data_IF_304744724353
#
_entry.id   IF_304744724353
#
_cell.length_a   1.000
_cell.length_b   1.000
_cell.length_c   1.000
_cell.angle_alpha   90.00
_cell.angle_beta   90.00
_cell.angle_gamma   90.00
#
_symmetry.space_group_name_H-M   'P 1'
#
loop_
_entity.id
_entity.type
_entity.pdbx_description
1 polymer ?
#
# COMPACT_ATOMS: atom_id res chain seq x y z
N UNK A 1 29.73 -19.84 -13.61
CA UNK A 1 28.82 -19.28 -14.67
C UNK A 1 27.56 -20.53 -14.20
N UNK A 2 26.76 -20.12 -13.44
CA UNK A 2 25.55 -21.07 -12.52
C UNK A 2 24.54 -20.97 -14.12
N UNK A 3 23.89 -21.62 -14.21
CA UNK A 3 22.88 -22.34 -15.54
C UNK A 3 21.48 -21.06 -14.99
N UNK A 4 21.31 -20.37 -16.13
CA UNK A 4 19.94 -19.24 -15.65
C UNK A 4 18.67 -20.35 -15.39
N UNK A 5 18.86 -19.91 -13.82
CA UNK A 5 17.62 -20.43 -13.23
C UNK A 5 16.58 -20.21 -14.51
N UNK A 6 15.36 -21.46 -14.78
CA UNK A 6 14.44 -21.44 -15.35
C UNK A 6 13.39 -21.01 -14.14
N UNK A 7 13.00 -20.11 -14.43
CA UNK A 7 11.82 -19.23 -13.58
C UNK A 7 10.28 -19.91 -14.33
N UNK A 8 10.29 -20.54 -15.14
CA UNK A 8 9.09 -21.67 -15.48
C UNK A 8 8.51 -22.45 -14.14
N UNK A 9 9.16 -22.68 -13.57
CA UNK A 9 8.77 -23.39 -12.08
C UNK A 9 8.81 -22.96 -10.89
N UNK A 10 7.72 -22.73 -10.24
CA UNK A 10 8.01 -22.10 -8.36
C UNK A 10 7.91 -22.99 -7.56
N UNK A 11 8.27 -23.24 -6.34
CA UNK A 11 8.07 -23.83 -5.20
C UNK A 11 7.87 -22.91 -3.74
N UNK A 12 6.54 -22.88 -3.87
CA UNK A 12 6.03 -22.26 -2.60
C UNK A 12 6.10 -23.04 -1.07
N UNK A 13 6.47 -22.54 -0.43
CA UNK A 13 6.13 -23.30 1.01
C UNK A 13 4.84 -23.42 1.74
N UNK A 14 4.57 -24.41 1.97
CA UNK A 14 3.44 -24.73 2.37
C UNK A 14 2.65 -23.59 3.56
N UNK A 15 1.10 -23.39 3.38
CA UNK A 15 1.42 -22.70 4.46
C UNK A 15 0.32 -23.06 5.53
N UNK A 16 1.18 -22.41 6.92
CA UNK A 16 0.60 -22.66 7.78
C UNK A 16 -0.57 -22.83 8.25
N UNK A 17 -1.66 -23.78 9.81
CA UNK A 17 -3.03 -23.24 9.91
C UNK A 17 -3.20 -21.86 9.96
N UNK A 18 -4.28 -21.82 9.81
CA UNK A 18 -5.11 -20.18 9.88
C UNK A 18 -6.28 -19.78 10.20
N UNK A 19 -6.52 -18.89 11.00
CA UNK A 19 -7.87 -18.41 11.20
C UNK A 19 -8.39 -17.66 10.28
N UNK A 20 -9.74 -18.33 10.30
CA UNK A 20 -10.85 -17.94 9.39
C UNK A 20 -10.85 -16.46 9.52
N UNK A 21 -10.58 -15.17 8.46
CA UNK A 21 -10.29 -13.95 8.42
C UNK A 21 -11.81 -13.26 8.41
N UNK A 22 -12.22 -12.04 7.96
CA UNK A 22 -13.57 -11.57 8.28
C UNK A 22 -13.10 -11.09 7.00
N UNK A 23 -14.04 -11.50 5.89
CA UNK A 23 -13.62 -10.86 4.40
C UNK A 23 -13.81 -12.26 3.55
N UNK A 24 -13.63 -11.61 2.08
CA UNK A 24 -13.85 -13.08 1.01
C UNK A 24 -12.35 -13.75 1.24
N UNK A 25 -12.60 -14.94 0.63
CA UNK A 25 -11.63 -16.33 1.29
C UNK A 25 -10.08 -15.69 0.70
N UNK A 26 -9.71 -14.76 -0.50
CA UNK A 26 -8.64 -14.06 -1.35
C UNK A 26 -8.85 -12.48 -1.04
N UNK A 27 -8.10 -11.45 -0.70
CA UNK A 27 -7.87 -10.36 -0.33
C UNK A 27 -8.13 -9.34 -1.85
N UNK A 28 -7.88 -10.26 -3.08
CA UNK A 28 -7.43 -9.58 -3.92
C UNK A 28 -8.89 -10.28 -5.24
N UNK A 29 -8.89 -8.60 -6.03
CA UNK A 29 -10.02 -9.17 -6.76
C UNK A 29 -10.03 -10.30 -7.69
N UNK A 30 -8.77 -10.39 -7.99
CA UNK A 30 -8.43 -11.98 -9.43
C UNK A 30 -7.98 -12.97 -8.25
N UNK A 31 -7.49 -12.94 -7.01
CA UNK A 31 -7.97 -13.61 -6.17
C UNK A 31 -9.49 -14.61 -5.75
N UNK A 32 -9.84 -13.01 -5.99
CA UNK A 32 -11.54 -14.30 -5.74
C UNK A 32 -11.93 -14.69 -7.42
N UNK A 33 -11.58 -13.95 -7.98
CA UNK A 33 -11.89 -14.07 -9.60
C UNK A 33 -11.80 -15.86 -9.81
N UNK A 34 -10.20 -16.70 -9.54
CA UNK A 34 -10.04 -17.41 -9.58
C UNK A 34 -10.84 -18.33 -8.49
N UNK A 35 -11.11 -18.14 -7.28
CA UNK A 35 -12.29 -18.52 -6.15
C UNK A 35 -13.40 -19.11 -7.10
N UNK A 36 -14.25 -17.86 -7.71
CA UNK A 36 -15.39 -17.81 -8.35
C UNK A 36 -15.76 -19.55 -9.76
N UNK A 37 -14.05 -18.83 -10.35
CA UNK A 37 -14.33 -19.97 -11.63
C UNK A 37 -14.22 -21.57 -10.87
N UNK A 38 -13.24 -21.93 -9.91
CA UNK A 38 -13.37 -23.28 -9.39
C UNK A 38 -15.15 -23.37 -8.66
N UNK A 39 -15.33 -22.66 -8.13
CA UNK A 39 -17.02 -22.80 -7.32
C UNK A 39 -17.70 -23.10 -8.10
N UNK A 40 -17.85 -22.20 -9.03
CA UNK A 40 -19.35 -22.33 -10.27
C UNK A 40 -19.19 -23.62 -11.01
N UNK A 41 -17.97 -23.93 -10.66
CA UNK A 41 -17.87 -25.49 -11.84
C UNK A 41 -18.21 -26.89 -10.28
N UNK A 42 -18.45 -26.57 -9.24
CA UNK A 42 -19.13 -27.45 -8.24
C UNK A 42 -20.23 -27.07 -8.58
N UNK A 43 -21.01 -28.90 -8.55
CA UNK A 43 -21.93 -28.93 -8.25
C UNK A 43 -22.51 -29.25 -6.55
N UNK A 44 -21.65 -29.51 -5.95
CA UNK A 44 -21.58 -29.81 -4.43
C UNK A 44 -20.84 -29.09 -3.29
N UNK A 45 -21.66 -28.16 -2.71
CA UNK A 45 -21.70 -27.02 -2.11
C UNK A 45 -20.90 -27.44 -0.67
N UNK A 46 -21.36 -28.68 -0.37
CA UNK A 46 -20.36 -29.52 1.09
C UNK A 46 -19.16 -30.06 1.00
N UNK A 47 -18.80 -30.38 -0.40
CA UNK A 47 -17.41 -30.78 -0.89
C UNK A 47 -16.83 -29.18 -0.50
N UNK A 48 -17.30 -27.84 -1.08
CA UNK A 48 -16.46 -26.52 -1.47
C UNK A 48 -15.89 -26.35 0.09
N UNK A 49 -17.32 -26.58 0.92
CA UNK A 49 -17.05 -26.47 2.66
C UNK A 49 -15.95 -26.96 3.41
N UNK A 50 -15.87 -28.51 3.11
CA UNK A 50 -14.59 -29.41 3.11
C UNK A 50 -12.96 -28.76 2.49
N UNK A 51 -13.53 -28.59 1.68
CA UNK A 51 -12.13 -27.83 0.75
C UNK A 51 -11.96 -26.53 1.59
N UNK A 52 -12.70 -25.51 1.87
CA UNK A 52 -12.23 -24.75 2.89
C UNK A 52 -11.40 -24.73 3.84
N UNK A 53 -12.43 -25.89 4.67
CA UNK A 53 -11.76 -26.45 6.11
C UNK A 53 -9.96 -26.74 5.70
N UNK A 54 -9.90 -27.68 4.69
CA UNK A 54 -8.73 -28.15 5.07
C UNK A 54 -7.55 -27.49 4.75
N UNK A 55 -7.90 -26.22 3.42
CA UNK A 55 -7.12 -25.18 3.52
C UNK A 55 -6.88 -24.25 4.88
N UNK A 56 -7.41 -24.15 5.40
CA UNK A 56 -7.38 -23.24 6.94
C UNK A 56 -6.74 -24.26 7.77
N UNK A 57 -7.11 -25.69 7.83
CA UNK A 57 -6.31 -26.53 8.66
C UNK A 57 -4.66 -26.33 8.21
N UNK A 58 -4.13 -26.16 7.15
CA UNK A 58 -3.35 -26.46 6.64
C UNK A 58 -2.52 -27.59 6.31
N UNK A 59 -3.53 -28.16 5.67
CA UNK A 59 -3.25 -29.62 4.96
C UNK A 59 -3.16 -29.76 3.60
N UNK A 60 -2.94 -28.61 3.04
CA UNK A 60 -1.83 -28.82 1.85
C UNK A 60 -0.85 -28.11 1.79
N UNK A 61 0.61 -29.18 1.22
CA UNK A 61 1.88 -28.96 1.16
C UNK A 61 2.05 -27.89 0.57
N UNK A 62 3.56 -27.91 0.50
CA UNK A 62 4.22 -26.80 -0.48
C UNK A 62 3.50 -27.05 -1.65
N UNK A 63 3.25 -26.00 -2.62
CA UNK A 63 2.81 -25.88 -3.49
C UNK A 63 3.94 -25.59 -4.89
N UNK A 64 3.30 -26.35 -6.04
CA UNK A 64 4.19 -25.90 -7.56
C UNK A 64 3.84 -25.59 -8.28
N UNK A 65 4.11 -24.46 -9.34
CA UNK A 65 3.37 -23.92 -10.12
C UNK A 65 4.32 -24.06 -11.25
N UNK A 66 3.76 -24.54 -12.41
CA UNK A 66 4.36 -24.23 -13.82
C UNK A 66 3.29 -23.75 -14.92
N UNK A 67 3.93 -23.72 -15.74
CA UNK A 67 2.81 -23.59 -17.37
C UNK A 67 1.95 -24.85 -17.13
N UNK A 68 0.24 -24.25 -17.66
CA UNK A 68 -0.99 -24.72 -16.98
C UNK A 68 -0.81 -25.88 -15.77
N UNK A 69 -0.17 -25.71 -14.92
CA UNK A 69 -0.24 -27.15 -14.18
C UNK A 69 0.00 -26.55 -12.81
N UNK A 70 -0.58 -26.57 -11.40
CA UNK A 70 -0.66 -26.56 -10.11
C UNK A 70 -0.51 -27.89 -9.26
N UNK A 71 0.57 -27.86 -8.69
CA UNK A 71 0.70 -29.43 -7.83
C UNK A 71 0.79 -29.11 -6.20
N UNK A 72 0.27 -30.35 -5.47
CA UNK A 72 0.45 -30.27 -4.59
C UNK A 72 -0.12 -31.61 -3.65
N UNK A 73 0.73 -31.73 -2.60
CA UNK A 73 0.23 -32.94 -2.04
C UNK A 73 -0.43 -32.58 -0.85
N UNK A 74 -1.52 -32.74 -0.44
CA UNK A 74 -2.75 -32.92 0.52
C UNK A 74 -2.91 -33.52 1.45
N UNK A 75 -2.49 -33.88 2.85
CA UNK A 75 -2.72 -34.27 3.39
C UNK A 75 -4.52 -34.73 3.97
N UNK A 76 -4.81 -36.07 4.16
CA UNK A 76 -6.23 -36.17 4.63
C UNK A 76 -5.81 -36.49 6.14
N UNK A 77 -6.86 -37.26 6.56
CA UNK A 77 -6.40 -37.86 8.42
C UNK A 77 -5.85 -39.23 8.15
N UNK A 78 -5.86 -39.97 7.11
CA UNK A 78 -4.77 -41.03 7.25
C UNK A 78 -3.85 -41.35 5.69
N UNK A 79 -4.37 -40.71 4.60
CA UNK A 79 -3.09 -40.66 3.53
C UNK A 79 -3.19 -39.46 2.87
N UNK A 80 -2.03 -39.16 2.16
CA UNK A 80 -1.65 -37.93 1.63
C UNK A 80 -1.96 -38.07 0.06
N UNK A 81 -2.88 -37.26 -0.42
CA UNK A 81 -3.34 -37.17 -2.11
C UNK A 81 -2.64 -36.12 -2.72
N UNK A 82 -1.99 -36.82 -3.79
CA UNK A 82 -1.07 -36.06 -4.99
C UNK A 82 -2.25 -35.55 -5.49
N UNK A 83 -2.22 -34.08 -5.72
CA UNK A 83 -3.83 -32.69 -6.02
C UNK A 83 -3.25 -32.14 -6.92
N UNK A 84 -3.45 -32.14 -8.20
CA UNK A 84 -3.24 -31.30 -9.87
C UNK A 84 -4.31 -30.73 -9.73
N UNK A 85 -4.29 -29.06 -10.65
CA UNK A 85 -5.08 -28.43 -11.33
C UNK A 85 -4.38 -27.86 -12.57
N UNK A 86 -4.83 -28.05 -13.36
CA UNK A 86 -4.73 -27.84 -14.42
C UNK A 86 -5.22 -26.65 -15.22
N UNK A 87 -4.78 -25.82 -15.88
CA UNK A 87 -5.32 -24.42 -16.51
C UNK A 87 -4.63 -24.46 -18.07
N UNK A 88 -5.63 -24.13 -18.58
CA UNK A 88 -5.65 -23.96 -20.42
C UNK A 88 -4.17 -22.75 -20.17
N UNK A 89 -3.30 -22.35 -21.09
CA UNK A 89 -2.14 -21.89 -21.50
C UNK A 89 -2.35 -20.81 -22.31
N UNK A 90 -2.19 -19.48 -22.43
CA UNK A 90 -2.19 -19.05 -23.55
C UNK A 90 -1.31 -19.16 -24.59
N UNK A 91 -2.05 -19.58 -25.66
CA UNK A 91 -1.26 -19.65 -27.45
C UNK A 91 -0.03 -18.28 -27.47
N UNK A 92 0.51 -18.78 -28.18
CA UNK A 92 1.37 -17.61 -28.81
C UNK A 92 0.84 -16.16 -29.14
N UNK A 93 -0.31 -16.43 -30.07
CA UNK A 93 -0.66 -14.89 -30.62
C UNK A 93 -1.50 -14.35 -28.86
N UNK A 94 -2.24 -15.11 -28.14
CA UNK A 94 -2.98 -14.87 -26.98
C UNK A 94 -1.90 -13.76 -26.02
N UNK A 95 -0.68 -14.55 -25.99
CA UNK A 95 0.67 -13.99 -25.37
C UNK A 95 1.29 -12.25 -26.08
N UNK A 96 1.23 -12.31 -27.27
CA UNK A 96 1.26 -11.11 -27.88
C UNK A 96 0.58 -10.42 -27.79
N UNK A 97 -1.21 -10.44 -27.70
CA UNK A 97 -1.78 -9.71 -27.27
C UNK A 97 -2.15 -9.15 -25.90
N UNK A 98 -2.09 -9.97 -25.29
CA UNK A 98 -1.64 -9.69 -23.58
C UNK A 98 -0.93 -8.50 -23.39
N UNK A 99 0.63 -9.09 -24.30
CA UNK A 99 2.19 -7.95 -24.09
C UNK A 99 1.64 -6.65 -24.56
N UNK A 100 1.10 -6.72 -25.65
CA UNK A 100 0.78 -5.08 -26.06
C UNK A 100 -0.28 -4.42 -25.08
N UNK A 101 -1.04 -5.20 -24.80
CA UNK A 101 -2.17 -4.38 -23.73
C UNK A 101 -1.26 -3.87 -22.30
N UNK A 102 -0.31 -4.71 -21.94
CA UNK A 102 0.82 -4.59 -20.67
C UNK A 102 1.57 -3.31 -21.39
N UNK A 103 2.22 -3.14 -22.16
CA UNK A 103 3.26 -2.16 -22.46
C UNK A 103 2.83 -0.89 -23.35
N UNK A 104 1.33 -0.98 -23.34
CA UNK A 104 0.32 0.76 -23.31
C UNK A 104 0.36 1.42 -22.63
N UNK A 105 0.35 0.68 -21.39
CA UNK A 105 0.78 1.88 -20.41
C UNK A 105 2.02 1.65 -19.37
N UNK A 106 2.74 2.17 -18.89
CA UNK A 106 3.75 2.35 -18.13
C UNK A 106 3.42 1.85 -16.39
N UNK A 107 2.03 2.34 -16.18
CA UNK A 107 1.28 1.88 -15.09
C UNK A 107 0.96 0.34 -14.92
N UNK A 108 0.96 -0.30 -15.69
CA UNK A 108 0.62 -1.61 -15.87
C UNK A 108 1.39 -2.09 -15.74
N UNK A 109 3.02 -1.75 -16.18
CA UNK A 109 4.19 -2.59 -15.59
C UNK A 109 4.46 -2.20 -13.75
N UNK A 110 4.49 -1.16 -13.99
CA UNK A 110 4.45 -0.74 -12.27
C UNK A 110 3.84 -1.32 -11.74
N UNK A 111 2.10 -1.50 -11.74
CA UNK A 111 1.37 -2.26 -10.69
C UNK A 111 1.91 -3.38 -10.56
N UNK A 112 2.22 -4.13 -11.82
CA UNK A 112 2.68 -5.86 -11.76
C UNK A 112 3.87 -6.23 -11.15
N UNK A 113 4.77 -4.85 -11.27
CA UNK A 113 6.09 -5.12 -9.92
C UNK A 113 5.50 -5.06 -8.88
N UNK A 114 4.81 -4.20 -8.60
CA UNK A 114 4.18 -3.65 -7.16
C UNK A 114 3.02 -4.71 -6.57
N UNK A 115 2.79 -6.02 -7.25
CA UNK A 115 2.03 -6.92 -7.00
C UNK A 115 0.39 -6.64 -7.44
N UNK A 116 0.33 -6.33 -7.92
CA UNK A 116 -0.97 -5.78 -8.04
C UNK A 116 -1.42 -6.21 -9.36
N UNK A 117 -2.62 -6.83 -9.41
CA UNK A 117 -3.49 -7.05 -11.43
C UNK A 117 -4.08 -5.43 -11.42
N UNK A 118 -4.15 -4.60 -12.29
CA UNK A 118 -5.23 -3.15 -12.62
C UNK A 118 -6.40 -4.06 -13.32
N UNK A 119 -7.51 -3.87 -12.89
CA UNK A 119 -8.43 -3.48 -13.32
C UNK A 119 -8.56 -3.65 -14.97
N UNK A 120 -8.11 -2.50 -15.23
CA UNK A 120 -7.95 -1.65 -16.45
C UNK A 120 -7.44 -2.60 -17.20
N UNK A 121 -6.20 -3.13 -17.05
CA UNK A 121 -5.44 -4.50 -17.82
C UNK A 121 -6.05 -5.55 -17.92
N UNK A 122 -6.73 -6.10 -16.89
CA UNK A 122 -7.48 -7.55 -17.25
C UNK A 122 -9.07 -7.34 -18.32
N UNK A 123 -9.16 -6.16 -18.01
CA UNK A 123 -10.79 -5.62 -18.87
C UNK A 123 -9.72 -5.66 -20.55
N UNK A 124 -8.85 -4.69 -20.42
CA UNK A 124 -8.49 -4.58 -21.96
C UNK A 124 -7.75 -5.99 -22.46
N UNK A 125 -7.62 -7.08 -21.13
CA UNK A 125 -7.21 -8.10 -22.45
C UNK A 125 -8.25 -9.21 -22.51
N UNK A 126 -9.59 -8.73 -21.78
CA UNK A 126 -10.67 -9.44 -22.29
C UNK A 126 -11.23 -8.74 -23.87
N UNK A 127 -10.83 -7.21 -23.90
CA UNK A 127 -11.61 -6.92 -25.32
C UNK A 127 -10.70 -7.47 -25.90
N UNK A 128 -9.51 -7.76 -25.64
CA UNK A 128 -8.71 -8.46 -27.12
C UNK A 128 -8.28 -9.84 -27.25
N UNK A 129 -9.56 -10.48 -26.62
CA UNK A 129 -9.82 -12.13 -26.64
C UNK A 129 -8.79 -12.90 -25.76
N UNK A 130 -8.44 -12.34 -24.87
CA UNK A 130 -7.36 -13.02 -23.76
C UNK A 130 -7.58 -13.07 -22.49
N UNK A 131 -8.33 -14.08 -22.11
CA UNK A 131 -9.26 -14.08 -20.58
C UNK A 131 -7.65 -14.08 -19.45
N UNK A 132 -7.67 -13.51 -19.15
CA UNK A 132 -6.31 -13.66 -18.18
C UNK A 132 -6.72 -14.08 -16.54
N UNK A 133 -7.90 -14.56 -16.41
CA UNK A 133 -8.58 -15.50 -15.01
C UNK A 133 -9.48 -16.58 -15.92
N UNK A 134 -9.08 -17.35 -15.28
CA UNK A 134 -10.05 -18.92 -15.56
C UNK A 134 -11.07 -18.75 -15.50
N UNK A 135 -12.61 -18.69 -16.24
CA UNK A 135 -13.60 -19.03 -16.13
C UNK A 135 -14.08 -20.80 -15.81
N UNK A 136 -15.56 -20.41 -15.73
CA UNK A 136 -16.02 -22.22 -15.45
C UNK A 136 -15.57 -23.20 -16.23
N UNK A 137 -14.89 -23.91 -15.65
CA UNK A 137 -14.62 -25.13 -16.06
C UNK A 137 -13.38 -25.09 -16.81
N UNK A 138 -12.39 -24.29 -16.80
CA UNK A 138 -11.10 -23.60 -17.03
C UNK A 138 -10.15 -24.40 -15.98
N UNK A 139 -10.51 -24.91 -14.83
CA UNK A 139 -9.79 -25.23 -13.99
C UNK A 139 -10.09 -26.65 -13.71
N UNK A 140 -9.67 -27.48 -14.30
CA UNK A 140 -9.03 -29.15 -14.27
C UNK A 140 -8.55 -29.63 -13.53
N UNK A 141 -9.29 -30.05 -12.10
CA UNK A 141 -8.92 -30.62 -11.08
C UNK A 141 -8.39 -32.15 -11.64
N UNK A 142 -7.23 -33.03 -10.95
CA UNK A 142 -7.04 -34.01 -10.69
C UNK A 142 -5.88 -34.28 -9.35
N UNK A 143 -6.92 -35.60 -8.70
CA UNK A 143 -6.93 -35.80 -7.66
C UNK A 143 -6.58 -37.13 -7.23
N UNK A 144 -5.56 -38.05 -6.71
CA UNK A 144 -5.45 -39.46 -6.16
C UNK A 144 -6.54 -39.85 -5.14
N UNK A 145 -7.30 -39.15 -4.96
CA UNK A 145 -8.53 -40.01 -3.57
C UNK A 145 -9.31 -40.72 -4.46
N UNK A 146 -10.17 -41.39 -3.63
CA UNK A 146 -10.86 -42.62 -3.83
C UNK A 146 -12.60 -41.32 -4.08
N UNK A 147 -12.66 -40.29 -4.04
CA UNK A 147 -13.32 -39.47 -4.53
C UNK A 147 -14.04 -39.16 -5.74
N UNK A 148 -15.41 -38.87 -6.48
CA UNK A 148 -15.63 -38.83 -7.50
C UNK A 148 -16.36 -37.46 -7.66
N UNK A 149 -15.89 -36.55 -6.84
CA UNK A 149 -16.74 -35.58 -6.61
C UNK A 149 -15.25 -34.11 -7.26
N UNK A 150 -16.17 -33.54 -8.43
CA UNK A 150 -15.58 -32.35 -9.08
C UNK A 150 -15.40 -30.90 -8.67
N UNK A 151 -14.48 -30.27 -8.29
CA UNK A 151 -13.49 -31.03 -7.60
C UNK A 151 -13.98 -31.60 -6.20
N UNK A 152 -13.03 -32.10 -6.07
CA UNK A 152 -13.20 -33.08 -4.82
C UNK A 152 -12.56 -32.03 -3.14
N UNK A 153 -12.63 -32.33 -2.30
CA UNK A 153 -12.01 -31.53 -1.00
C UNK A 153 -10.50 -31.20 -1.07
N UNK A 154 -9.82 -32.07 -1.77
CA UNK A 154 -8.42 -31.83 -1.75
C UNK A 154 -7.91 -30.66 -2.86
N UNK A 155 -8.83 -30.86 -3.87
CA UNK A 155 -8.72 -30.18 -5.46
C UNK A 155 -8.96 -28.50 -4.87
N UNK A 156 -10.43 -28.39 -4.33
CA UNK A 156 -10.44 -27.23 -3.84
C UNK A 156 -9.79 -26.61 -2.73
N UNK A 157 -9.29 -27.43 -1.62
CA UNK A 157 -8.20 -27.02 -0.61
C UNK A 157 -7.24 -26.08 -1.67
N UNK A 158 -6.37 -27.05 -2.39
CA UNK A 158 -5.46 -26.53 -3.38
C UNK A 158 -6.14 -24.87 -4.30
N UNK A 159 -7.00 -25.22 -4.90
CA UNK A 159 -7.63 -23.86 -5.28
C UNK A 159 -7.52 -22.73 -4.33
N UNK A 160 -8.40 -22.50 -3.14
CA UNK A 160 -8.27 -21.92 -1.87
C UNK A 160 -6.82 -21.80 -1.74
N UNK A 161 -5.48 -22.35 -1.57
CA UNK A 161 -4.24 -21.44 -1.27
C UNK A 161 -3.58 -21.29 -2.07
N UNK A 162 -3.77 -21.30 -3.78
CA UNK A 162 -3.55 -20.88 -4.83
C UNK A 162 -3.98 -19.35 -4.59
N UNK A 163 -5.46 -18.97 -4.78
CA UNK A 163 -5.86 -17.61 -4.41
C UNK A 163 -4.96 -16.96 -3.35
N UNK A 164 -4.36 -17.56 -2.12
CA UNK A 164 -3.09 -16.39 -1.65
C UNK A 164 -1.90 -16.43 -2.14
N UNK A 165 -1.62 -17.12 -2.72
CA UNK A 165 -0.51 -17.17 -3.84
C UNK A 165 -0.49 -15.98 -4.67
N UNK A 166 -1.92 -15.68 -5.64
CA UNK A 166 -2.10 -15.28 -6.51
C UNK A 166 -2.41 -13.83 -5.77
N UNK A 167 -2.84 -13.64 -3.96
CA UNK A 167 -3.08 -12.52 -3.77
C UNK A 167 -1.64 -11.87 -3.23
N UNK A 168 -0.49 -12.68 -3.11
CA UNK A 168 0.63 -11.95 -3.09
C UNK A 168 1.77 -11.53 -4.28
N UNK A 169 1.27 -11.98 -5.32
CA UNK A 169 2.22 -12.32 -6.62
C UNK A 169 1.43 -12.91 -7.26
N UNK A 170 0.45 -11.96 -8.24
CA UNK A 170 0.11 -11.39 -10.27
C UNK A 170 0.57 -12.03 -10.83
N UNK A 171 2.61 -12.13 -10.43
CA UNK A 171 3.27 -13.37 -11.82
C UNK A 171 2.57 -14.64 -11.41
N UNK A 172 1.90 -14.92 -10.50
CA UNK A 172 1.69 -16.82 -10.00
C UNK A 172 0.61 -16.88 -11.51
N UNK A 173 -0.09 -16.34 -11.55
CA UNK A 173 -1.35 -15.82 -12.58
C UNK A 173 -0.71 -16.14 -14.10
N UNK A 174 0.37 -15.60 -14.35
CA UNK A 174 0.78 -15.36 -15.55
C UNK A 174 1.56 -16.14 -15.66
N UNK A 175 2.44 -16.99 -14.66
CA UNK A 175 3.13 -18.14 -15.01
C UNK A 175 2.32 -19.24 -15.33
N UNK A 176 0.80 -19.91 -14.28
CA UNK A 176 -0.13 -20.54 -15.02
C UNK A 176 -0.40 -20.44 -16.28
N UNK A 177 -0.32 -19.19 -16.86
CA UNK A 177 -0.89 -19.04 -18.03
C UNK A 177 0.36 -19.15 -19.26
N UNK A 178 1.05 -19.96 -18.81
CA UNK A 178 2.37 -19.92 -19.77
C UNK A 178 3.53 -19.41 -19.81
N UNK A 179 4.42 -18.19 -18.89
CA UNK A 179 5.19 -17.34 -18.75
C UNK A 179 5.92 -16.85 -17.75
N UNK A 180 6.89 -17.17 -17.64
CA UNK A 180 7.87 -16.69 -16.70
C UNK A 180 8.06 -15.56 -15.91
N UNK A 181 8.08 -15.09 -15.22
CA UNK A 181 8.12 -13.58 -14.43
C UNK A 181 9.40 -12.60 -15.49
N UNK A 182 10.18 -13.61 -15.08
CA UNK A 182 11.83 -13.56 -16.29
C UNK A 182 11.47 -12.76 -17.60
N UNK A 183 11.35 -13.89 -18.08
CA UNK A 183 10.67 -14.06 -19.95
C UNK A 183 9.71 -13.00 -20.37
N UNK A 184 8.62 -12.82 -19.21
CA UNK A 184 7.94 -11.73 -19.59
C UNK A 184 8.14 -10.50 -19.58
N UNK A 185 9.16 -10.09 -18.40
CA UNK A 185 9.37 -9.10 -18.15
C UNK A 185 10.65 -8.28 -19.17
N UNK A 186 11.38 -9.49 -19.67
CA UNK A 186 12.57 -9.47 -20.72
C UNK A 186 11.60 -8.97 -21.96
N UNK A 187 10.71 -9.89 -22.50
CA UNK A 187 9.31 -9.13 -23.13
C UNK A 187 9.14 -7.69 -23.91
N UNK A 188 8.71 -7.24 -22.19
CA UNK A 188 8.32 -6.03 -22.26
C UNK A 188 9.32 -5.07 -22.24
N UNK A 189 10.12 -5.20 -21.81
CA UNK A 189 11.60 -4.50 -22.07
C UNK A 189 11.71 -4.15 -23.19
N UNK A 190 11.64 -5.37 -24.26
CA UNK A 190 11.62 -5.05 -26.07
C UNK A 190 10.94 -4.51 -26.56
N UNK A 191 10.14 -4.46 -25.92
CA UNK A 191 8.39 -3.71 -26.99
C UNK A 191 8.48 -2.32 -26.03
N UNK A 192 8.74 -2.18 -25.19
CA UNK A 192 8.86 -0.48 -24.65
C UNK A 192 9.98 0.16 -25.24
N UNK A 193 11.39 -0.81 -25.86
CA UNK A 193 12.40 -0.29 -26.47
C UNK A 193 11.96 0.04 -27.74
N UNK A 194 10.68 -0.70 -28.49
CA UNK A 194 10.80 -0.51 -30.13
C UNK A 194 9.52 0.25 -29.80
N UNK A 195 8.37 0.65 -29.25
CA UNK A 195 7.33 1.74 -28.87
C UNK A 195 7.66 3.14 -28.72
N UNK A 196 9.00 3.23 -28.10
CA UNK A 196 9.70 4.78 -28.24
C UNK A 196 10.31 4.84 -29.08
N UNK A 197 11.24 4.13 -30.28
CA UNK A 197 11.92 3.99 -31.28
C UNK A 197 10.91 4.31 -32.32
N UNK A 198 9.18 3.63 -32.15
CA UNK A 198 8.23 3.70 -33.62
C UNK A 198 7.36 4.93 -32.82
N UNK A 199 7.47 5.67 -31.81
CA UNK A 199 7.09 7.34 -31.32
C UNK A 199 7.31 8.23 -31.86
N UNK A 200 8.15 8.27 -33.04
CA UNK A 200 8.38 9.55 -33.84
C UNK A 200 7.63 9.84 -35.16
N UNK A 201 6.96 11.24 -34.84
CA UNK A 201 5.95 11.86 -34.18
C UNK A 201 5.08 11.89 -35.27
N UNK A 202 4.00 10.96 -35.17
CA UNK A 202 2.73 11.54 -35.97
C UNK A 202 1.60 11.79 -35.12
N UNK A 203 1.82 13.42 -34.78
CA UNK A 203 0.04 13.76 -34.15
C UNK A 203 0.26 14.31 -32.65
N UNK A 204 1.36 14.40 -32.18
CA UNK A 204 0.95 15.30 -30.66
C UNK A 204 0.00 16.47 -30.90
N UNK A 205 -1.42 16.35 -31.01
CA UNK A 205 -2.15 17.87 -30.10
C UNK A 205 -1.46 18.50 -29.70
N UNK A 206 -1.81 19.48 -30.40
CA UNK A 206 -0.81 21.06 -29.71
C UNK A 206 -1.17 21.53 -28.59
N UNK A 207 -0.22 21.06 -27.28
CA UNK A 207 -0.78 21.43 -25.73
C UNK A 207 -0.20 21.04 -24.75
N UNK A 208 0.75 19.84 -24.51
CA UNK A 208 1.21 19.14 -23.56
C UNK A 208 3.15 19.28 -24.36
N UNK A 209 3.90 19.68 -24.21
CA UNK A 209 5.05 19.49 -24.76
C UNK A 209 5.00 17.73 -24.18
N UNK A 210 5.47 16.79 -24.88
CA UNK A 210 6.14 15.34 -24.52
C UNK A 210 7.59 15.72 -24.05
N UNK A 211 7.99 15.66 -22.91
CA UNK A 211 8.71 15.42 -22.39
C UNK A 211 9.51 13.67 -23.01
N UNK A 212 9.80 13.84 -24.11
CA UNK A 212 10.82 12.78 -23.93
C UNK A 212 11.86 12.06 -23.08
N UNK A 213 11.65 10.79 -22.79
CA UNK A 213 12.55 9.98 -21.74
C UNK A 213 13.63 10.09 -21.66
N UNK A 214 14.52 10.48 -20.80
CA UNK A 214 15.99 10.09 -20.89
C UNK A 214 16.14 9.05 -20.57
N UNK A 215 17.50 8.50 -21.34
CA UNK A 215 18.26 7.00 -20.63
C UNK A 215 18.69 7.05 -19.02
N UNK A 216 18.30 6.49 -17.99
CA UNK A 216 18.57 6.88 -16.49
C UNK A 216 19.89 6.55 -16.38
N UNK A 217 21.43 6.15 -17.01
CA UNK A 217 22.05 6.11 -17.38
C UNK A 217 22.90 7.68 -17.99
N UNK A 218 22.78 7.86 -18.86
CA UNK A 218 22.89 9.09 -19.09
C UNK A 218 22.51 10.34 -18.24
N UNK A 219 21.15 10.47 -17.80
CA UNK A 219 20.49 11.14 -16.66
C UNK A 219 21.34 11.50 -15.18
N UNK A 220 21.66 10.20 -15.02
CA UNK A 220 22.64 10.22 -13.47
C UNK A 220 24.06 10.29 -13.95
N UNK A 221 24.39 10.18 -14.95
CA UNK A 221 26.16 10.81 -15.38
C UNK A 221 26.07 12.34 -15.65
N UNK A 222 24.95 13.30 -16.05
CA UNK A 222 25.25 14.34 -15.97
C UNK A 222 25.09 15.09 -14.65
N UNK A 223 26.03 16.05 -14.96
CA UNK A 223 26.29 17.12 -14.02
C UNK A 223 24.74 18.15 -13.43
N UNK A 224 24.94 17.30 -11.70
CA UNK A 224 23.40 17.66 -11.78
C UNK A 224 23.03 19.39 -11.11
N UNK A 225 22.56 20.10 -11.91
CA UNK A 225 22.36 21.81 -12.02
C UNK A 225 22.22 21.42 -10.49
N UNK A 226 22.77 23.08 -9.90
CA UNK A 226 22.99 23.51 -8.59
C UNK A 226 21.47 23.55 -8.37
N UNK A 227 20.76 23.30 -7.37
CA UNK A 227 19.61 23.22 -6.61
C UNK A 227 18.72 24.44 -7.00
N UNK A 228 17.67 25.07 -7.00
CA UNK A 228 17.11 25.98 -7.05
C UNK A 228 17.31 26.63 -5.72
N UNK A 229 17.41 27.97 -5.98
CA UNK A 229 17.38 28.86 -4.14
C UNK A 229 16.05 28.55 -3.96
N UNK A 230 16.27 28.42 -2.32
CA UNK A 230 14.92 28.49 -1.49
C UNK A 230 14.13 29.41 -2.10
N UNK A 231 12.79 29.20 -1.90
CA UNK A 231 11.76 29.63 -2.21
C UNK A 231 12.10 31.07 -0.99
N UNK A 232 11.17 32.29 -1.73
CA UNK A 232 12.00 32.93 -0.94
C UNK A 232 10.37 33.53 0.53
N UNK A 233 10.87 34.04 1.71
CA UNK A 233 9.83 33.88 2.73
C UNK A 233 8.63 34.51 2.25
N UNK A 234 7.41 33.66 2.71
CA UNK A 234 5.81 33.54 2.55
C UNK A 234 5.64 35.21 3.13
N UNK A 235 5.35 36.17 2.53
CA UNK A 235 5.05 37.57 2.87
C UNK A 235 4.29 38.23 2.60
N UNK A 236 2.98 37.31 2.19
CA UNK A 236 1.95 37.41 1.69
C UNK A 236 0.65 37.73 2.49
N UNK A 237 -0.70 38.55 2.85
CA UNK A 237 -1.14 38.61 3.93
C UNK A 237 -2.20 36.90 3.98
N UNK A 238 -2.67 36.82 4.48
CA UNK A 238 -3.59 35.26 4.69
C UNK A 238 -4.61 35.56 3.76
N UNK A 239 -4.48 34.50 2.99
CA UNK A 239 -6.11 34.76 1.52
C UNK A 239 -7.56 33.99 2.80
N UNK A 240 -8.70 35.37 2.63
CA UNK A 240 -9.67 34.54 3.55
C UNK A 240 -10.18 33.72 3.26
N UNK A 241 -10.29 32.72 4.03
CA UNK A 241 -10.97 31.52 4.05
C UNK A 241 -12.62 31.53 4.13
N UNK A 242 -13.48 31.33 3.03
CA UNK A 242 -14.48 30.71 2.94
C UNK A 242 -15.00 29.22 3.98
N UNK A 243 -15.42 29.06 5.28
CA UNK A 243 -15.67 28.21 5.91
C UNK A 243 -16.96 27.93 6.17
N UNK A 244 -17.66 26.52 5.08
CA UNK A 244 -19.37 26.98 5.06
C UNK A 244 -19.44 26.22 6.54
N UNK A 245 -21.46 26.06 7.31
CA UNK A 245 -21.73 25.62 7.73
C UNK A 245 -21.42 24.10 7.69
N UNK A 246 -21.06 23.15 9.32
CA UNK A 246 -21.48 21.75 8.89
C UNK A 246 -21.80 21.09 10.06
N UNK A 247 -22.51 20.50 10.21
CA UNK A 247 -22.78 19.92 12.06
C UNK A 247 -22.01 19.32 12.76
N UNK A 248 -21.67 19.83 13.99
CA UNK A 248 -20.81 19.49 14.39
C UNK A 248 -19.16 20.32 14.65
N UNK A 249 -19.10 21.27 13.41
CA UNK A 249 -17.97 21.84 13.41
C UNK A 249 -18.63 23.29 12.83
N UNK A 250 -17.50 24.02 14.31
CA UNK A 250 -17.50 25.60 14.62
C UNK A 250 -16.55 26.53 13.49
N UNK A 251 -17.51 26.96 12.34
CA UNK A 251 -16.51 27.90 11.68
C UNK A 251 -15.66 28.43 12.02
N UNK A 252 -15.88 29.44 12.83
CA UNK A 252 -14.93 30.28 13.73
C UNK A 252 -13.66 29.60 14.35
N UNK A 253 -13.92 28.59 14.97
CA UNK A 253 -12.56 27.69 15.17
C UNK A 253 -12.12 26.73 14.61
N UNK A 254 -12.89 26.55 13.30
CA UNK A 254 -11.88 25.94 12.13
C UNK A 254 -10.77 27.23 11.21
N UNK A 255 -11.60 28.61 11.59
CA UNK A 255 -10.49 29.86 10.68
C UNK A 255 -9.81 30.12 11.49
N UNK A 256 -9.66 29.80 13.33
CA UNK A 256 -8.50 29.61 14.09
C UNK A 256 -7.45 29.43 13.95
N UNK A 257 -8.05 27.91 13.88
CA UNK A 257 -7.05 26.63 13.47
C UNK A 257 -5.88 26.39 12.43
N UNK A 258 -7.11 26.88 11.11
CA UNK A 258 -6.31 27.46 9.95
C UNK A 258 -5.42 28.67 9.94
N UNK A 259 -5.44 29.59 10.65
CA UNK A 259 -4.97 30.52 11.01
C UNK A 259 -3.61 30.15 11.82
N UNK A 260 -3.54 29.90 13.03
CA UNK A 260 -2.77 28.91 13.66
C UNK A 260 -1.66 28.30 13.06
N UNK A 261 -2.36 27.44 12.03
CA UNK A 261 -1.37 26.28 11.31
C UNK A 261 -0.95 27.05 10.18
N UNK A 262 -1.15 28.30 9.40
CA UNK A 262 -0.57 29.26 8.12
C UNK A 262 0.56 29.86 8.81
N UNK A 263 0.13 30.47 10.41
CA UNK A 263 1.12 31.52 10.93
C UNK A 263 2.65 30.23 11.65
N UNK A 264 2.33 29.13 11.98
CA UNK A 264 3.37 28.36 12.45
C UNK A 264 3.87 27.88 11.18
N UNK A 265 3.24 27.39 9.94
CA UNK A 265 4.42 27.18 8.62
C UNK A 265 5.24 28.35 8.30
N UNK A 266 4.97 29.51 8.06
CA UNK A 266 5.59 30.33 8.23
C UNK A 266 6.62 30.67 9.05
N UNK A 267 6.65 30.60 10.12
CA UNK A 267 7.51 30.46 11.32
C UNK A 267 8.57 29.46 10.92
N UNK A 268 8.54 27.85 10.64
CA UNK A 268 8.81 26.79 10.11
C UNK A 268 9.92 26.85 8.91
N UNK A 269 9.50 27.73 8.34
CA UNK A 269 9.73 28.06 6.71
C UNK A 269 10.98 28.99 7.08
N UNK A 270 11.04 29.97 7.83
CA UNK A 270 11.80 31.07 8.14
C UNK A 270 12.92 30.86 8.86
N UNK A 271 12.81 29.43 9.58
CA UNK A 271 13.60 28.74 10.23
C UNK A 271 15.07 28.40 10.11
N UNK A 272 15.95 28.71 10.04
CA UNK A 272 17.90 27.54 10.29
C UNK A 272 17.51 26.52 10.57
N UNK A 273 16.80 26.29 11.53
CA UNK A 273 17.18 25.20 12.53
C UNK A 273 15.35 25.15 13.04
N UNK A 274 14.81 24.19 12.81
CA UNK A 274 13.53 24.17 13.13
C UNK A 274 13.26 23.72 14.60
N UNK A 275 12.37 24.65 15.33
CA UNK A 275 12.20 24.31 17.01
C UNK A 275 11.23 22.78 17.12
N UNK A 276 11.97 21.64 18.23
CA UNK A 276 11.42 20.65 18.22
C UNK A 276 9.91 21.21 18.24
N UNK A 277 9.13 19.87 17.99
CA UNK A 277 7.83 19.52 18.47
C UNK A 277 7.06 20.42 19.39
N UNK A 278 5.87 20.82 19.77
CA UNK A 278 5.19 20.58 20.76
C UNK A 278 4.37 19.91 21.83
N UNK A 279 4.46 19.58 22.61
CA UNK A 279 3.62 18.56 22.94
C UNK A 279 1.75 19.17 23.44
N UNK A 280 1.17 18.53 23.67
CA UNK A 280 -0.39 19.31 23.36
C UNK A 280 -0.75 20.31 25.09
N UNK A 281 0.57 20.13 25.33
CA UNK A 281 -0.43 20.93 26.65
C UNK A 281 0.89 22.10 26.35
N UNK A 282 2.07 22.34 25.66
CA UNK A 282 3.15 23.50 25.59
C UNK A 282 1.99 24.52 23.90
N UNK A 283 1.66 23.33 23.58
CA UNK A 283 0.54 23.86 22.27
C UNK A 283 -1.00 24.53 22.90
N UNK A 284 -1.09 23.98 23.89
CA UNK A 284 -2.85 24.43 24.24
C UNK A 284 -2.25 25.86 25.06
N UNK A 285 -1.23 25.85 25.86
CA UNK A 285 -0.69 26.94 26.35
C UNK A 285 -0.03 28.29 25.02
N UNK A 286 0.42 27.85 24.24
CA UNK A 286 0.34 28.51 22.86
C UNK A 286 -0.11 29.00 22.30
N UNK A 287 -1.32 28.83 21.82
CA UNK A 287 -2.53 28.83 21.36
C UNK A 287 -3.51 29.87 22.00
N UNK A 288 -3.76 29.54 23.46
CA UNK A 288 -4.47 30.69 24.37
C UNK A 288 -3.32 32.29 24.63
N UNK A 289 -1.82 31.91 24.43
CA UNK A 289 -1.36 33.33 24.33
C UNK A 289 -1.09 33.68 23.04
N UNK A 290 -1.01 33.26 21.93
CA UNK A 290 -1.26 34.19 20.78
C UNK A 290 -2.35 34.37 20.11
N UNK A 291 -3.39 33.94 20.68
CA UNK A 291 -5.29 34.02 20.09
C UNK A 291 -5.83 34.60 21.32
N UNK A 292 -6.26 35.96 21.47
CA UNK A 292 -7.32 36.17 22.21
C UNK A 292 -8.52 36.06 22.54
N UNK A 293 -8.92 34.87 21.96
CA UNK A 293 -10.53 34.56 21.99
C UNK A 293 -10.93 33.75 23.59
N UNK A 294 -11.56 34.99 24.61
CA UNK A 294 -11.80 34.37 25.85
C UNK A 294 -12.79 32.89 25.67
N UNK A 295 -13.13 32.59 24.98
CA UNK A 295 -14.18 31.38 24.47
C UNK A 295 -13.29 30.18 24.52
N UNK A 296 -12.11 30.27 23.63
CA UNK A 296 -10.92 29.69 22.88
C UNK A 296 -10.55 29.21 24.35
N UNK A 297 -10.17 30.30 25.06
CA UNK A 297 -9.43 30.25 26.74
C UNK A 297 -9.89 29.20 27.16
N UNK A 298 -11.24 29.78 27.61
CA UNK A 298 -12.07 28.58 28.22
C UNK A 298 -12.09 27.66 27.96
N UNK A 299 -12.34 27.11 26.95
CA UNK A 299 -12.36 25.70 26.31
C UNK A 299 -11.04 24.83 26.80
N UNK A 300 -9.60 25.50 26.31
CA UNK A 300 -8.89 25.04 26.48
C UNK A 300 -8.16 24.74 27.99
N UNK A 301 -8.58 25.56 28.72
CA UNK A 301 -8.60 25.75 30.37
C UNK A 301 -9.57 24.51 30.73
N UNK A 302 -10.78 23.88 30.35
CA UNK A 302 -11.71 22.98 30.52
C UNK A 302 -11.29 21.69 30.05
N UNK A 303 -10.12 21.41 29.06
CA UNK A 303 -9.62 20.16 28.74
C UNK A 303 -8.91 19.43 29.73
N UNK A 304 -9.09 19.96 30.21
CA UNK A 304 -7.90 19.21 31.34
C UNK A 304 -6.94 18.67 31.64
N UNK A 305 -6.04 19.11 30.82
CA UNK A 305 -4.58 18.89 31.22
C UNK A 305 -4.07 19.15 32.45
N UNK A 306 -4.32 20.94 33.26
CA UNK A 306 -4.03 21.24 34.74
C UNK A 306 -4.85 22.02 35.05
N UNK A 307 -4.80 21.99 36.60
CA UNK A 307 -5.37 22.87 36.86
C UNK A 307 -5.58 24.46 36.32
N UNK A 308 -7.13 24.93 35.95
CA UNK A 308 -6.75 26.93 35.86
C UNK A 308 -6.33 27.50 36.13
N UNK A 309 -5.67 27.63 37.24
CA UNK A 309 -5.04 28.47 37.87
C UNK A 309 -3.20 28.59 37.26
N UNK A 310 -3.12 27.20 37.15
CA UNK A 310 -1.76 26.75 37.00
C UNK A 310 -1.34 26.97 35.13
N UNK A 311 -3.04 26.88 34.21
CA UNK A 311 -3.21 26.94 32.54
C UNK A 311 -3.00 28.41 32.53
N UNK A 312 -3.45 29.37 33.53
CA UNK A 312 -3.58 30.96 33.24
C UNK A 312 -2.45 31.42 33.59
N UNK A 313 -1.30 31.01 34.25
CA UNK A 313 0.00 31.27 34.65
C UNK A 313 1.05 30.86 33.60
N UNK A 314 0.55 29.47 33.07
CA UNK A 314 1.54 29.09 31.76
C UNK A 314 0.92 29.41 30.42
N UNK A 315 -0.36 30.33 30.53
CA UNK A 315 -0.15 31.46 29.28
C UNK A 315 0.26 33.04 29.70
N UNK A 316 0.32 33.40 31.09
CA UNK A 316 0.89 34.38 30.90
C UNK A 316 2.56 34.18 30.82
N UNK A 317 3.27 33.27 31.65
CA UNK A 317 4.19 32.65 31.44
C UNK A 317 4.81 32.60 29.70
N UNK A 318 4.03 32.10 29.15
CA UNK A 318 4.16 32.09 27.65
C UNK A 318 4.08 33.33 26.77
N UNK A 319 3.39 34.76 27.10
CA UNK A 319 2.89 35.57 26.31
C UNK A 319 4.30 36.26 26.59
N UNK A 320 5.20 36.44 27.98
CA UNK A 320 6.56 36.87 28.12
C UNK A 320 7.56 36.37 27.46
N UNK A 321 7.46 35.14 27.68
CA UNK A 321 9.06 34.24 27.74
C UNK A 321 8.70 33.43 26.89
N UNK A 322 7.39 33.22 25.76
CA UNK A 322 7.54 31.83 25.10
C UNK A 322 7.43 30.82 25.86
N UNK A 323 8.69 29.59 25.00
CA UNK A 323 8.52 28.39 24.50
C UNK A 323 9.75 28.50 26.18
N UNK A 324 10.93 29.52 26.74
CA UNK A 324 12.06 29.24 27.22
C UNK A 324 10.96 29.59 28.55
N UNK A 325 10.22 30.95 28.44
CA UNK A 325 9.51 31.22 29.68
C UNK A 325 8.63 30.23 30.35
N UNK A 326 7.79 29.13 29.56
CA UNK A 326 6.96 28.16 29.93
C UNK A 326 8.30 26.62 30.48
N UNK A 327 9.26 26.54 30.04
CA UNK A 327 10.31 25.63 30.43
C UNK A 327 10.99 25.92 32.02
N UNK A 328 10.93 27.64 32.02
CA UNK A 328 11.44 27.98 33.76
C UNK A 328 10.51 27.49 34.50
N UNK A 329 9.06 27.98 34.14
CA UNK A 329 8.18 27.66 34.88
C UNK A 329 7.92 26.18 35.24
N UNK A 330 7.89 25.25 34.25
CA UNK A 330 7.81 23.66 34.57
C UNK A 330 8.74 22.87 35.28
N UNK A 331 10.42 23.77 35.00
CA UNK A 331 11.34 23.46 35.98
C UNK A 331 11.25 23.20 37.17
N UNK A 332 10.96 21.90 38.11
CA UNK A 332 11.44 21.79 39.30
C UNK A 332 12.69 22.32 39.72
N UNK A 333 12.34 23.66 41.12
CA UNK A 333 13.33 24.47 41.08
C UNK A 333 14.33 23.34 42.80
N UNK A 334 15.20 23.02 42.16
CA UNK A 334 15.54 22.12 43.63
C UNK A 334 16.99 23.11 44.23
N UNK A 335 16.48 23.65 45.29
CA UNK A 335 17.54 24.42 45.85
C UNK A 335 18.46 23.44 46.41
N UNK A 336 20.03 23.91 45.68
CA UNK A 336 20.85 22.76 46.35
C UNK A 336 21.54 23.86 47.54
N UNK A 337 21.41 22.92 48.36
CA UNK A 337 21.86 22.46 50.07
C UNK A 337 22.74 23.14 50.19
N UNK A 338 23.21 24.36 50.34
CA UNK A 338 24.23 25.24 50.15
C UNK A 338 24.77 24.68 51.56
N UNK A 339 26.32 24.38 52.18
CA UNK A 339 27.11 23.81 53.11
C UNK A 339 26.24 25.18 54.45
N UNK A 340 26.15 24.66 55.43
CA UNK A 340 25.90 25.58 57.00
C UNK A 340 27.22 26.19 57.33
N UNK A 341 27.61 27.03 57.26
CA UNK A 341 28.59 27.77 57.86
C UNK A 341 28.56 28.01 59.52
N UNK A 342 29.50 27.34 59.97
CA UNK A 342 29.55 27.65 61.42
C UNK A 342 29.42 29.14 61.49
N UNK A 343 29.20 29.39 62.73
CA UNK A 343 28.98 30.46 63.16
C UNK A 343 30.53 30.88 63.89
N UNK A 344 31.50 31.39 63.90
CA UNK A 344 32.76 31.89 64.62
C UNK A 344 32.60 32.75 65.70
N UNK A 345 32.75 32.21 66.68
CA UNK A 345 32.95 33.06 68.39
C UNK A 345 34.43 33.22 67.88
#
# INVERSE_FOLDING_TARGET
>A
MTAPHDDRVRGFPAFPAGKRRRGGFARSWWGNAWIKAMEETSLDQSQLKRGRSHAYAGHVGPITVSPGRIAATVRDHHDPHHTRVFVEQLGGTGWQRLLDRVAAKAGHIAALLDGDMPHELAEAADDAGVPLLPTIGELEPECGCPGWEHPCQHAAALCYQVSWLLDADPFVLLLIRGRGQRELLDELRHRNVRHEQAAEPEQATAGMQAIAGANAREAYATDVAPLPADPPPVTGPELPLDVPEAPGVRPDGLRLLVADAAARARELLAADDPPAALDAWQDAVRMAATHPDDEVRARLSRAGWRPADEFERAVRVWEYGGRTGLKVLEAEWTEASGPERPLRR
#
